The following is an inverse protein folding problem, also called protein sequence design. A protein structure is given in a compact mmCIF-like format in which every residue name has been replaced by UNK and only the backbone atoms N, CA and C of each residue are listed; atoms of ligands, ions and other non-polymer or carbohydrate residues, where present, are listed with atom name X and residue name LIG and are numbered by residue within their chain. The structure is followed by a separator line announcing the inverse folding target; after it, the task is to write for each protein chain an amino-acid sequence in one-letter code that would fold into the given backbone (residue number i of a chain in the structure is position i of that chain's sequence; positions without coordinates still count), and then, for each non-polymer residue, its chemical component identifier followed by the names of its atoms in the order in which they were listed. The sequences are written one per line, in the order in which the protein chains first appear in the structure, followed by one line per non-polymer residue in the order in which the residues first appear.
data_IF_837316388572
#
_entry.id   IF_837316388572
#
_cell.length_a   1.000
_cell.length_b   1.000
_cell.length_c   1.000
_cell.angle_alpha   90.00
_cell.angle_beta   90.00
_cell.angle_gamma   90.00
#
_symmetry.space_group_name_H-M   'P 1'
#
loop_
_entity.id
_entity.type
_entity.pdbx_description
1 polymer ?
#
# COMPACT_ATOMS: atom_id res chain seq x y z
N UNK A 1 -2.68 -3.95 -5.25
CA UNK A 1 -2.42 -5.41 -5.58
C UNK A 1 -2.18 -5.57 -6.75
N UNK A 2 -1.77 -4.96 -7.84
CA UNK A 2 -1.50 -5.18 -9.40
C UNK A 2 0.10 -4.63 -9.35
N UNK A 3 1.05 -5.67 -9.13
CA UNK A 3 2.59 -5.50 -8.88
C UNK A 3 3.06 -5.42 -10.80
N UNK A 4 3.84 -4.34 -11.29
CA UNK A 4 4.06 -4.16 -12.23
C UNK A 4 5.86 -4.24 -12.62
N UNK A 5 6.59 -4.26 -11.25
CA UNK A 5 7.69 -3.93 -11.02
C UNK A 5 7.91 -2.23 -10.32
N UNK A 6 7.47 -1.53 -11.67
CA UNK A 6 7.54 0.54 -11.65
C UNK A 6 6.30 0.94 -12.39
N UNK A 7 5.84 1.25 -12.12
CA UNK A 7 4.77 2.12 -12.64
C UNK A 7 3.61 2.68 -12.34
N UNK A 8 2.24 2.90 -13.04
CA UNK A 8 0.96 3.45 -12.45
C UNK A 8 0.21 3.30 -13.87
N UNK A 9 -1.27 3.32 -13.26
CA UNK A 9 -2.28 3.51 -14.50
C UNK A 9 -3.02 5.05 -13.69
N UNK A 10 -4.07 5.53 -14.99
CA UNK A 10 -4.91 7.13 -14.90
C UNK A 10 -5.87 6.44 -15.80
N UNK A 11 -6.78 6.64 -14.84
CA UNK A 11 -8.19 5.99 -15.54
C UNK A 11 -8.86 7.32 -15.52
N UNK A 12 -10.01 7.65 -16.93
CA UNK A 12 -10.88 8.97 -16.77
C UNK A 12 -11.48 8.51 -17.81
N UNK A 13 -12.82 9.71 -17.35
CA UNK A 13 -13.92 9.31 -18.42
C UNK A 13 -14.16 10.44 -19.30
N UNK A 14 -12.82 11.29 -19.36
CA UNK A 14 -12.82 12.97 -19.91
C UNK A 14 -11.85 12.66 -21.12
N UNK A 15 -12.24 12.45 -22.45
CA UNK A 15 -11.45 12.20 -23.97
C UNK A 15 -10.37 13.24 -23.37
N UNK A 16 -10.73 14.64 -23.25
CA UNK A 16 -10.02 15.92 -23.22
C UNK A 16 -8.33 15.14 -22.58
N UNK A 17 -8.88 14.97 -21.17
CA UNK A 17 -8.03 14.48 -20.12
C UNK A 17 -6.96 13.62 -20.70
N UNK A 18 -7.49 12.57 -21.12
CA UNK A 18 -6.80 11.40 -21.80
C UNK A 18 -5.69 11.70 -23.29
N UNK A 19 -6.71 12.79 -23.97
CA UNK A 19 -5.33 13.09 -25.17
C UNK A 19 -4.36 13.72 -24.01
N UNK A 20 -4.39 14.64 -23.49
CA UNK A 20 -3.80 15.63 -22.39
C UNK A 20 -2.46 14.37 -21.37
N UNK A 21 -3.06 13.15 -21.40
CA UNK A 21 -1.94 12.43 -20.36
C UNK A 21 -1.23 11.65 -21.73
N UNK A 22 -1.46 11.28 -22.58
CA UNK A 22 -1.01 10.55 -23.60
C UNK A 22 0.17 11.47 -23.96
N UNK A 23 0.18 12.64 -23.80
CA UNK A 23 1.06 13.78 -24.37
C UNK A 23 2.01 13.84 -23.55
N UNK A 24 1.84 14.16 -22.34
CA UNK A 24 2.65 13.94 -20.89
C UNK A 24 3.30 12.62 -20.59
N UNK A 25 2.54 11.36 -20.89
CA UNK A 25 3.17 10.25 -21.18
C UNK A 25 4.52 9.77 -22.15
N UNK A 26 4.11 10.97 -23.05
CA UNK A 26 5.31 10.56 -24.16
C UNK A 26 6.21 11.74 -24.43
N UNK A 27 6.97 12.00 -23.83
CA UNK A 27 7.63 13.50 -23.65
C UNK A 27 7.15 14.83 -24.40
N UNK A 28 6.10 14.72 -24.13
CA UNK A 28 5.02 16.13 -24.69
C UNK A 28 5.18 16.22 -26.11
N UNK A 29 5.25 14.82 -26.93
CA UNK A 29 5.01 14.81 -28.11
C UNK A 29 3.52 14.96 -28.37
N UNK A 30 3.12 15.72 -29.50
CA UNK A 30 1.45 14.98 -29.77
C UNK A 30 1.49 13.84 -30.76
N UNK A 31 0.24 13.48 -30.14
CA UNK A 31 -0.08 12.06 -31.09
C UNK A 31 0.04 12.14 -32.59
N UNK A 32 0.63 10.72 -32.73
CA UNK A 32 1.44 10.65 -33.88
C UNK A 32 0.72 10.96 -35.22
N UNK A 33 -0.97 10.79 -35.35
CA UNK A 33 -1.45 11.24 -36.35
C UNK A 33 -1.49 12.65 -36.86
N UNK A 34 -1.16 13.73 -35.55
CA UNK A 34 -1.20 14.96 -36.04
C UNK A 34 0.76 15.66 -36.47
N UNK A 35 1.57 14.73 -36.37
CA UNK A 35 2.69 14.77 -37.11
C UNK A 35 3.07 15.14 -38.29
N UNK A 36 3.67 15.80 -38.99
CA UNK A 36 4.03 16.26 -40.92
C UNK A 36 4.75 15.81 -40.69
N UNK A 37 5.23 15.33 -41.33
CA UNK A 37 6.76 14.69 -42.53
C UNK A 37 7.44 13.89 -41.43
N UNK A 38 8.71 14.38 -41.82
CA UNK A 38 9.46 13.53 -40.44
C UNK A 38 10.02 14.91 -39.40
N UNK A 39 9.64 15.77 -39.16
CA UNK A 39 10.12 16.50 -38.27
C UNK A 39 8.47 16.57 -37.01
N UNK A 40 9.11 16.44 -35.80
CA UNK A 40 8.56 17.06 -34.61
C UNK A 40 8.58 18.15 -34.02
N UNK A 41 7.34 18.14 -33.21
CA UNK A 41 7.35 19.72 -31.99
C UNK A 41 7.14 19.12 -30.80
N UNK A 42 7.69 19.71 -29.95
CA UNK A 42 7.65 19.05 -28.29
C UNK A 42 6.44 20.51 -27.87
N UNK A 43 5.20 19.83 -27.90
CA UNK A 43 3.92 20.85 -27.66
C UNK A 43 3.94 21.16 -26.18
N UNK A 44 4.82 20.51 -25.42
CA UNK A 44 4.73 20.49 -24.33
C UNK A 44 6.03 20.02 -22.66
N UNK A 45 6.58 20.13 -21.87
CA UNK A 45 7.13 19.57 -21.01
C UNK A 45 7.59 18.25 -20.90
N UNK A 46 7.23 17.41 -20.44
CA UNK A 46 7.28 16.33 -20.39
C UNK A 46 7.95 15.23 -19.84
N UNK A 47 7.79 14.14 -19.61
CA UNK A 47 8.70 12.73 -19.60
C UNK A 47 8.50 11.61 -20.00
N UNK A 48 9.80 10.17 -19.75
CA UNK A 48 9.16 9.19 -20.40
C UNK A 48 8.65 8.65 -19.52
N UNK A 49 6.92 8.34 -19.49
CA UNK A 49 6.33 7.41 -18.26
C UNK A 49 5.63 6.17 -19.30
N UNK A 50 6.28 5.68 -20.36
CA UNK A 50 5.69 4.83 -21.13
C UNK A 50 5.90 3.50 -20.01
N UNK A 51 5.45 2.34 -19.88
CA UNK A 51 5.53 1.50 -19.17
C UNK A 51 6.55 0.43 -20.25
N UNK A 52 7.20 -0.45 -19.76
CA UNK A 52 7.81 -1.21 -20.44
C UNK A 52 6.66 -2.41 -20.76
N UNK A 53 6.95 -3.40 -22.06
CA UNK A 53 6.24 -4.78 -22.25
C UNK A 53 5.93 -5.49 -21.26
N UNK A 54 7.64 -6.03 -20.58
CA UNK A 54 7.78 -7.03 -18.97
C UNK A 54 6.62 -6.37 -17.82
N UNK A 55 6.79 -5.18 -17.66
CA UNK A 55 6.01 -4.71 -16.97
C UNK A 55 4.58 -4.34 -16.75
N UNK A 56 3.67 -4.26 -18.22
CA UNK A 56 2.52 -4.28 -18.51
C UNK A 56 2.18 -5.53 -18.79
N UNK A 57 2.98 -6.63 -19.01
CA UNK A 57 2.81 -8.18 -19.08
C UNK A 57 2.37 -8.71 -17.74
N UNK A 58 3.09 -8.15 -16.45
CA UNK A 58 3.16 -8.54 -15.33
C UNK A 58 1.59 -7.89 -14.61
N UNK A 59 1.56 -6.41 -15.32
CA UNK A 59 0.42 -5.63 -14.58
C UNK A 59 -0.65 -6.67 -14.95
N UNK A 60 -1.06 -6.90 -16.60
CA UNK A 60 -1.89 -7.99 -16.45
C UNK A 60 -2.08 -9.12 -16.16
N UNK A 61 -1.17 -9.96 -16.21
CA UNK A 61 -1.31 -11.04 -15.04
C UNK A 61 -1.86 -10.87 -13.68
N UNK A 62 -1.66 -10.00 -13.52
CA UNK A 62 -2.17 -9.43 -11.91
C UNK A 62 -4.01 -9.29 -11.80
N UNK A 63 -4.26 -8.42 -13.00
CA UNK A 63 -5.63 -7.67 -13.43
C UNK A 63 -6.22 -9.51 -13.71
N UNK A 64 -5.73 -9.86 -14.49
CA UNK A 64 -6.40 -10.90 -14.67
C UNK A 64 -6.70 -12.46 -13.47
N UNK A 65 -6.34 -12.04 -12.33
CA UNK A 65 -6.56 -12.61 -11.19
C UNK A 65 -6.89 -11.66 -10.12
N UNK A 66 -7.33 -10.49 -10.11
CA UNK A 66 -7.26 -9.65 -9.15
C UNK A 66 -8.15 -9.96 -8.31
N UNK A 67 -9.39 -10.70 -8.41
CA UNK A 67 -10.68 -11.12 -7.53
C UNK A 67 -10.33 -12.37 -6.80
N UNK A 68 -9.54 -13.45 -7.23
CA UNK A 68 -9.09 -14.29 -6.48
C UNK A 68 -8.20 -13.61 -5.66
N UNK A 69 -6.82 -12.96 -5.80
CA UNK A 69 -6.20 -11.71 -4.94
C UNK A 69 -6.83 -11.36 -4.39
N UNK A 70 -7.73 -10.55 -4.55
CA UNK A 70 -8.52 -9.84 -3.28
C UNK A 70 -9.40 -10.78 -2.19
N UNK A 71 -9.86 -11.85 -2.87
CA UNK A 71 -10.63 -12.77 -1.88
C UNK A 71 -9.62 -13.56 -1.03
N UNK A 72 -8.07 -13.80 -1.46
CA UNK A 72 -7.07 -14.40 -0.63
C UNK A 72 -6.84 -13.80 0.40
N UNK A 73 -6.57 -12.07 0.41
CA UNK A 73 -6.84 -11.18 1.68
C UNK A 73 -7.49 -10.87 2.15
N UNK A 74 -8.78 -10.98 1.77
CA UNK A 74 -10.03 -11.23 2.81
C UNK A 74 -10.09 -11.92 3.56
N UNK A 75 -9.73 -13.06 3.19
CA UNK A 75 -9.53 -14.45 4.16
C UNK A 75 -8.50 -14.61 5.16
N UNK A 76 -7.47 -13.74 4.60
CA UNK A 76 -6.61 -13.99 5.92
C UNK A 76 -6.82 -12.87 7.22
N UNK A 77 -7.52 -11.22 6.37
CA UNK A 77 -7.83 -10.34 7.36
C UNK A 77 -8.88 -11.24 8.19
N UNK A 78 -10.08 -11.71 7.94
CA UNK A 78 -10.70 -12.26 8.73
C UNK A 78 -10.18 -13.13 9.64
N UNK A 79 -9.32 -13.99 9.60
CA UNK A 79 -8.32 -15.00 10.45
C UNK A 79 -7.90 -14.13 11.40
N UNK A 80 -7.32 -12.91 11.06
CA UNK A 80 -6.80 -12.26 11.98
C UNK A 80 -7.71 -11.46 12.58
N UNK A 81 -9.06 -10.81 11.86
CA UNK A 81 -9.85 -10.30 12.49
C UNK A 81 -11.16 -11.28 13.46
N UNK A 82 -11.10 -12.53 13.45
CA UNK A 82 -11.12 -13.60 14.37
C UNK A 82 -10.42 -14.12 15.76
N UNK A 83 -9.45 -13.92 15.25
CA UNK A 83 -8.37 -14.77 16.77
C UNK A 83 -7.40 -13.90 17.15
N UNK A 84 -7.29 -12.19 16.44
CA UNK A 84 -6.01 -11.15 17.41
C UNK A 84 -6.68 -10.81 18.75
N UNK A 85 -6.22 -10.90 19.79
CA UNK A 85 -6.81 -10.16 21.07
C UNK A 85 -6.90 -8.54 20.92
N UNK A 86 -8.24 -8.76 20.40
CA UNK A 86 -8.49 -7.30 20.49
C UNK A 86 -9.41 -6.34 21.89
N UNK A 87 -8.55 -7.20 23.28
CA UNK A 87 -9.00 -6.35 24.22
C UNK A 87 -7.89 -5.80 24.40
N UNK A 88 -6.56 -6.17 23.82
CA UNK A 88 -5.08 -5.72 24.31
C UNK A 88 -5.07 -4.40 22.78
N UNK A 89 -5.19 -5.15 21.22
CA UNK A 89 -4.72 -4.28 20.12
C UNK A 89 -6.02 -3.60 19.59
N UNK A 90 -5.82 -2.50 19.54
CA UNK A 90 -6.78 -1.52 18.41
C UNK A 90 -6.71 -1.93 17.13
N UNK A 91 -8.11 -2.59 16.45
CA UNK A 91 -7.67 -2.45 14.78
C UNK A 91 -8.79 -1.47 13.88
N UNK A 92 -8.29 -0.97 12.81
CA UNK A 92 -8.63 -0.80 12.02
C UNK A 92 -10.32 -0.56 11.84
N UNK A 93 -11.20 0.32 11.87
CA UNK A 93 -12.85 0.76 11.80
C UNK A 93 -12.67 0.61 10.22
N UNK A 94 -13.49 -0.24 9.94
CA UNK A 94 -13.87 -0.06 8.17
C UNK A 94 -15.39 -0.53 8.43
N UNK A 95 -16.13 1.03 7.71
CA UNK A 95 -17.52 1.37 8.20
C UNK A 95 -17.73 0.10 6.27
N UNK A 96 -18.95 -0.27 7.70
CA UNK A 96 -20.01 -1.64 6.33
C UNK A 96 -20.29 -1.20 4.53
N UNK A 97 -20.18 -0.12 4.34
CA UNK A 97 -20.66 0.40 3.07
C UNK A 97 -19.04 0.53 2.07
N UNK A 98 -17.82 0.33 2.85
CA UNK A 98 -16.61 -0.24 1.96
C UNK A 98 -16.05 -1.42 1.80
N UNK A 99 -15.88 -1.92 0.37
CA UNK A 99 -15.00 -3.48 0.36
C UNK A 99 -13.93 -2.59 0.69
N UNK A 100 -13.15 -2.99 1.63
CA UNK A 100 -12.14 -2.88 1.96
C UNK A 100 -10.93 -4.23 1.56
N UNK A 101 -9.83 -3.59 0.74
CA UNK A 101 -9.08 -4.90 -0.08
C UNK A 101 -7.98 -5.34 0.72
N UNK A 102 -7.84 -4.94 1.78
CA UNK A 102 -6.82 -5.08 2.64
C UNK A 102 -5.19 -5.25 1.90
N UNK A 103 -4.75 -4.27 1.29
CA UNK A 103 -3.12 -3.97 1.33
C UNK A 103 -1.85 -4.19 2.14
N UNK A 104 -2.85 -3.40 3.64
CA UNK A 104 -2.12 -3.79 4.62
C UNK A 104 -2.65 -4.07 5.32
N UNK A 105 -2.30 -4.91 7.07
CA UNK A 105 -3.34 -4.91 7.95
C UNK A 105 -2.61 -4.38 9.30
N UNK A 106 -3.33 -3.02 9.45
CA UNK A 106 -2.71 -2.54 10.47
C UNK A 106 -2.96 -3.10 11.95
N UNK A 107 -2.39 -3.30 13.09
CA UNK A 107 -2.68 -3.45 13.81
C UNK A 107 -2.17 -2.05 15.07
N UNK A 108 -2.85 -1.71 16.23
CA UNK A 108 -2.18 -0.38 17.24
C UNK A 108 -1.55 -1.30 18.18
N UNK A 109 -0.86 -0.75 18.83
CA UNK A 109 -0.04 -0.98 20.10
C UNK A 109 -1.23 -0.19 21.28
N UNK A 110 -0.83 -0.45 22.39
CA UNK A 110 -1.42 0.49 23.65
C UNK A 110 -1.00 1.70 23.58
N UNK A 111 0.82 1.49 23.59
CA UNK A 111 1.39 2.74 23.82
C UNK A 111 2.98 2.56 22.98
N UNK A 112 3.53 3.50 22.43
CA UNK A 112 4.79 3.98 21.83
C UNK A 112 5.81 3.20 22.16
N UNK A 113 5.56 2.62 23.44
CA UNK A 113 6.71 1.77 23.89
C UNK A 113 6.68 0.28 23.81
N UNK A 114 5.31 0.07 23.73
CA UNK A 114 4.78 -1.74 23.42
C UNK A 114 5.07 -1.27 21.91
N UNK A 115 4.88 -0.35 21.56
CA UNK A 115 5.17 -0.69 19.87
C UNK A 115 6.66 -1.26 19.34
N UNK A 116 7.41 -0.35 19.84
CA UNK A 116 9.03 -0.75 19.62
C UNK A 116 9.21 -2.37 20.16
N UNK A 117 8.95 -2.62 21.74
CA UNK A 117 9.13 -3.90 22.39
C UNK A 117 8.43 -4.70 21.22
N UNK A 118 7.43 -4.66 21.19
CA UNK A 118 6.54 -5.47 19.53
C UNK A 118 6.89 -5.65 18.06
N UNK A 119 7.88 -4.80 17.69
CA UNK A 119 8.87 -4.77 16.76
C UNK A 119 9.84 -5.86 16.99
N UNK A 120 10.58 -5.61 18.21
CA UNK A 120 12.16 -6.08 18.51
C UNK A 120 11.69 -7.85 19.09
N UNK A 121 10.28 -7.82 19.30
CA UNK A 121 9.70 -9.45 20.16
C UNK A 121 9.65 -10.21 18.28
N UNK A 122 8.61 -9.60 17.63
CA UNK A 122 8.48 -10.01 16.18
C UNK A 122 9.36 -10.14 15.07
N UNK A 123 10.73 -9.38 15.39
CA UNK A 123 11.42 -9.40 14.58
C UNK A 123 12.52 -10.56 14.97
N UNK A 124 12.92 -10.97 16.05
CA UNK A 124 13.39 -12.07 17.03
C UNK A 124 12.46 -13.03 16.54
N UNK A 125 11.47 -13.32 16.35
CA UNK A 125 10.53 -14.61 16.80
C UNK A 125 10.75 -14.74 14.19
N UNK A 126 11.18 -13.97 13.76
CA UNK A 126 11.75 -14.04 12.46
C UNK A 126 10.49 -13.58 11.38
N UNK A 127 9.49 -12.60 12.23
CA UNK A 127 8.15 -12.00 11.74
C UNK A 127 8.46 -10.78 11.12
N UNK A 128 8.53 -10.02 10.17
CA UNK A 128 8.52 -8.61 9.54
C UNK A 128 7.56 -8.22 9.64
N UNK A 129 7.58 -6.92 10.75
CA UNK A 129 6.71 -5.79 11.06
C UNK A 129 6.76 -4.92 10.52
N UNK A 130 6.22 -3.76 10.17
CA UNK A 130 6.67 -2.52 9.47
C UNK A 130 6.17 -1.59 10.02
N UNK A 131 6.28 0.14 10.06
CA UNK A 131 5.35 1.05 10.30
C UNK A 131 5.04 1.71 8.71
N UNK A 132 3.70 1.45 8.70
CA UNK A 132 3.36 2.56 7.53
C UNK A 132 2.38 3.43 7.44
N UNK A 133 2.77 4.75 7.66
CA UNK A 133 4.25 4.59 7.59
C UNK A 133 4.30 6.35 8.68
N UNK A 134 5.87 6.72 8.77
CA UNK A 134 6.05 7.76 9.61
C UNK A 134 5.49 9.04 9.08
N UNK A 135 4.92 10.07 9.84
CA UNK A 135 4.00 11.15 9.31
C UNK A 135 5.07 11.77 8.20
N UNK A 136 4.64 12.44 7.18
CA UNK A 136 5.70 13.52 6.14
C UNK A 136 5.95 14.61 6.89
N UNK A 137 4.97 15.34 7.62
CA UNK A 137 5.35 16.26 8.08
C UNK A 137 6.65 16.44 8.92
N UNK A 138 7.33 15.16 9.28
CA UNK A 138 8.25 15.31 10.29
C UNK A 138 9.62 14.75 9.81
N UNK A 139 9.16 14.86 8.35
CA UNK A 139 10.43 14.27 7.53
C UNK A 139 11.31 15.53 7.04
N UNK A 140 12.57 15.19 6.75
CA UNK A 140 13.31 16.51 6.41
C UNK A 140 13.02 16.97 5.37
N UNK A 141 13.00 16.34 4.47
CA UNK A 141 12.39 16.78 2.72
C UNK A 141 11.44 18.06 3.30
N UNK A 142 10.25 17.63 4.01
CA UNK A 142 8.92 18.35 3.83
C UNK A 142 8.76 19.31 5.20
N UNK A 143 10.04 19.60 5.49
CA UNK A 143 9.78 20.51 7.03
C UNK A 143 8.99 22.36 6.59
N UNK A 144 9.43 22.52 5.02
CA UNK A 144 8.96 23.73 4.66
C UNK A 144 7.07 23.61 4.47
N UNK A 145 6.75 22.15 4.29
CA UNK A 145 5.45 22.18 4.54
C UNK A 145 4.47 21.65 5.85
N UNK A 146 5.52 21.52 7.17
CA UNK A 146 5.06 21.33 8.51
C UNK A 146 3.73 21.74 8.82
N UNK A 147 3.17 20.65 9.25
CA UNK A 147 1.41 21.15 9.84
C UNK A 147 1.50 20.47 11.20
N UNK A 148 0.35 20.92 11.94
CA UNK A 148 0.18 20.29 13.08
C UNK A 148 -0.81 18.92 12.72
N UNK A 149 -0.70 17.62 12.97
CA UNK A 149 -1.31 16.40 12.79
C UNK A 149 -1.58 15.56 14.35
N UNK A 150 -2.10 15.97 14.87
CA UNK A 150 -2.41 15.07 16.01
C UNK A 150 -2.85 13.65 15.95
N UNK A 151 -3.76 13.75 15.43
CA UNK A 151 -4.56 12.47 15.06
C UNK A 151 -3.13 11.44 14.44
N UNK A 152 -3.07 11.94 13.22
CA UNK A 152 -1.75 11.30 12.18
C UNK A 152 -0.17 10.70 13.52
N UNK A 153 -0.04 11.54 14.45
CA UNK A 153 0.70 11.60 15.06
C UNK A 153 0.66 10.16 16.20
N UNK A 154 -0.20 10.31 16.70
CA UNK A 154 -0.68 9.30 17.65
C UNK A 154 -1.07 7.94 16.83
N UNK A 155 -1.97 7.84 16.25
CA UNK A 155 -2.10 6.50 15.29
C UNK A 155 -0.35 5.51 15.17
N UNK A 156 0.32 6.81 14.40
CA UNK A 156 1.88 6.31 13.45
C UNK A 156 2.88 5.66 14.53
N UNK A 157 2.51 6.75 15.65
CA UNK A 157 2.97 6.62 17.76
C UNK A 157 2.81 5.11 17.42
N UNK A 158 1.71 4.31 17.54
CA UNK A 158 1.16 2.80 17.84
C UNK A 158 1.39 2.17 17.11
N UNK A 159 1.25 1.86 15.90
CA UNK A 159 0.94 1.30 14.45
C UNK A 159 1.88 0.57 14.42
N UNK A 160 1.40 -0.58 13.91
CA UNK A 160 2.38 -1.97 13.40
C UNK A 160 1.57 -2.14 11.93
N UNK A 161 1.95 -2.67 11.09
CA UNK A 161 1.68 -3.50 10.26
C UNK A 161 2.18 -5.20 10.07
N UNK A 162 1.22 -5.93 10.46
CA UNK A 162 1.61 -7.29 10.40
C UNK A 162 1.48 -7.97 8.99
N UNK A 163 2.20 -9.28 8.56
CA UNK A 163 2.01 -9.91 7.43
C UNK A 163 0.85 -10.03 6.85
N UNK A 164 0.78 -9.53 5.44
CA UNK A 164 -0.64 -9.63 4.59
C UNK A 164 -0.42 -9.40 3.29
N UNK A 165 -0.03 -10.78 2.92
CA UNK A 165 -0.01 -11.63 1.40
C UNK A 165 -0.39 -12.75 1.28
N UNK A 166 -0.62 -13.07 -0.34
CA UNK A 166 -1.50 -13.90 -0.84
C UNK A 166 -1.09 -15.13 -0.63
N UNK A 167 0.20 -15.46 -0.57
CA UNK A 167 0.44 -16.59 -0.47
C UNK A 167 1.58 -16.96 1.23
N UNK A 168 0.50 -16.81 1.87
CA UNK A 168 1.01 -16.73 3.78
C UNK A 168 0.04 -18.00 3.65
N UNK A 169 0.42 -19.03 3.99
CA UNK A 169 -0.05 -20.11 4.60
C UNK A 169 -0.69 -20.12 5.72
N UNK A 170 -1.89 -21.55 6.02
CA UNK A 170 -2.60 -21.01 7.31
C UNK A 170 -1.28 -21.31 8.84
N UNK A 171 -0.87 -21.91 8.73
CA UNK A 171 0.55 -22.37 9.61
C UNK A 171 1.04 -21.04 10.10
N UNK A 172 1.60 -20.08 8.87
CA UNK A 172 2.61 -18.90 9.25
C UNK A 172 1.30 -17.58 9.60
N UNK A 173 0.30 -17.64 9.44
CA UNK A 173 -0.86 -16.84 9.85
C UNK A 173 -0.61 -17.33 11.20
N UNK A 174 -0.99 -18.56 11.85
CA UNK A 174 -1.47 -18.86 13.31
C UNK A 174 -0.30 -18.35 14.39
N UNK A 175 0.74 -18.83 13.54
CA UNK A 175 2.54 -18.34 14.16
C UNK A 175 2.41 -16.57 14.34
N UNK A 176 2.02 -16.32 13.30
CA UNK A 176 1.76 -14.61 13.48
C UNK A 176 0.74 -14.62 14.65
N UNK A 177 -0.14 -14.61 14.87
CA UNK A 177 -0.85 -14.56 15.85
C UNK A 177 -0.73 -15.07 17.17
N UNK A 178 -0.52 -16.22 17.36
CA UNK A 178 0.09 -16.67 18.55
C UNK A 178 1.29 -15.68 18.94
N UNK A 179 2.32 -15.34 18.11
CA UNK A 179 3.06 -14.83 18.67
C UNK A 179 2.55 -13.12 19.09
N UNK A 180 1.43 -12.62 18.57
CA UNK A 180 1.11 -11.21 18.93
C UNK A 180 0.55 -11.71 20.49
N UNK A 181 -0.90 -12.84 20.11
CA UNK A 181 -1.66 -13.16 21.72
C UNK A 181 -0.41 -13.32 22.78
N UNK A 182 0.77 -14.13 22.26
CA UNK A 182 1.62 -13.95 23.68
C UNK A 182 2.35 -12.88 23.88
N UNK A 183 2.15 -12.15 23.54
CA UNK A 183 3.08 -10.85 23.49
C UNK A 183 2.02 -9.95 24.46
N UNK A 184 0.70 -9.70 23.79
CA UNK A 184 -0.36 -9.27 24.79
C UNK A 184 -0.51 -9.58 25.88
N UNK A 185 0.07 -10.98 26.75
CA UNK A 185 -0.07 -11.94 27.89
C UNK A 185 0.66 -10.96 28.85
N UNK A 186 1.88 -10.74 28.34
CA UNK A 186 2.98 -10.74 29.07
C UNK A 186 3.46 -9.00 29.08
N UNK A 187 2.41 -7.77 28.69
CA UNK A 187 2.84 -7.00 28.40
C UNK A 187 1.56 -6.12 29.26
#
# INVERSE_FOLDING_TARGET
HIGAGEGGAICTNSFEEYEKLNVLRSHGLPHWSKRTGFGYDIDKLAFNYRPSEMGAALALSHIDRIDELLRLRKKIAKIYDDKLNWEYFDKQIIPNEYDHVYHLYPVLLPTRELREKCLEYLKDANIFAQIHYPPINHMKGFQQFKSNTPFSDEITSRVISIPMFTQLTNNEIEFVIDKLNNFSRTN
#
